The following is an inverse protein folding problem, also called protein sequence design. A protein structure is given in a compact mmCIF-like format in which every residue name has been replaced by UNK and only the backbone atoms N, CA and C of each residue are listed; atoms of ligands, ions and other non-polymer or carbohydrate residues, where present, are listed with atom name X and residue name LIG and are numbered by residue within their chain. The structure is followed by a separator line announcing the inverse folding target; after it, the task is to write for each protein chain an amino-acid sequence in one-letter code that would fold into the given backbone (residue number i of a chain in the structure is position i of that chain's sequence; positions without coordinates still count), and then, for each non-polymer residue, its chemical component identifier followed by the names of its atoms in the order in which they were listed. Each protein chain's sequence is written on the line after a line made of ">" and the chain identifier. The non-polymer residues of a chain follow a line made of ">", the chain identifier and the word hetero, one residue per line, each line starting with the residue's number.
data_IF_261372144276
#
_entry.id   IF_261372144276
#
_cell.length_a   1.000
_cell.length_b   1.000
_cell.length_c   1.000
_cell.angle_alpha   90.00
_cell.angle_beta   90.00
_cell.angle_gamma   90.00
#
_symmetry.space_group_name_H-M   'P 1'
#
loop_
_entity.id
_entity.type
_entity.pdbx_description
1 polymer ?
#
# COMPACT_ATOMS: atom_id res chain seq x y z
N UNK A 1 19.65 46.80 40.88
CA UNK A 1 20.64 46.77 40.22
C UNK A 1 20.61 46.12 38.99
N UNK A 2 21.22 46.35 37.96
CA UNK A 2 21.82 45.99 36.45
C UNK A 2 21.29 44.63 35.91
N UNK A 3 20.21 45.05 34.71
CA UNK A 3 19.89 44.41 33.67
C UNK A 3 21.21 44.06 32.88
N UNK A 4 21.44 43.20 32.26
CA UNK A 4 22.69 43.25 31.17
C UNK A 4 22.08 42.39 30.07
N UNK A 5 21.31 42.41 29.30
CA UNK A 5 20.82 41.60 27.92
C UNK A 5 22.34 42.22 27.12
N UNK A 6 22.90 41.25 26.34
CA UNK A 6 23.83 41.28 24.97
C UNK A 6 22.87 41.14 24.06
N UNK A 7 22.67 41.31 22.94
CA UNK A 7 22.22 41.49 21.69
C UNK A 7 23.74 40.81 20.77
N UNK A 8 23.02 40.35 20.34
CA UNK A 8 23.95 39.79 18.91
C UNK A 8 23.70 40.14 17.73
N UNK A 9 24.33 40.40 16.56
CA UNK A 9 23.96 41.07 15.43
C UNK A 9 23.43 40.35 14.55
N UNK A 10 22.45 40.20 13.46
CA UNK A 10 21.69 39.59 12.52
C UNK A 10 23.08 40.26 11.50
N UNK A 11 23.09 39.11 10.97
CA UNK A 11 24.09 39.24 9.05
C UNK A 11 22.65 38.57 8.57
N UNK A 12 21.73 39.50 7.65
CA UNK A 12 20.95 39.31 6.24
C UNK A 12 22.12 39.42 5.14
N UNK A 13 22.23 38.01 5.11
CA UNK A 13 22.71 38.01 3.14
C UNK A 13 21.44 37.53 2.09
N UNK A 14 20.69 38.73 2.09
CA UNK A 14 20.45 38.60 0.82
C UNK A 14 21.09 38.20 -0.71
N UNK A 15 21.01 37.22 -1.28
CA UNK A 15 21.59 36.44 -2.49
C UNK A 15 20.17 36.20 -3.54
N UNK A 16 19.51 37.42 -3.63
CA UNK A 16 19.00 37.11 -5.12
C UNK A 16 19.64 36.56 -6.38
N UNK A 17 19.37 35.86 -7.03
CA UNK A 17 19.62 35.84 -8.28
C UNK A 17 18.37 34.85 -9.26
N UNK A 18 17.63 35.47 -9.34
CA UNK A 18 16.91 34.81 -10.66
C UNK A 18 16.82 34.69 -12.09
N UNK A 19 16.81 33.07 -12.37
CA UNK A 19 17.24 32.53 -13.01
C UNK A 19 15.93 32.38 -13.99
N UNK A 20 15.00 33.03 -14.44
CA UNK A 20 13.91 33.03 -15.24
C UNK A 20 14.62 32.24 -16.90
N UNK A 21 14.14 31.20 -17.02
CA UNK A 21 13.93 30.39 -17.99
C UNK A 21 12.85 29.42 -18.95
N UNK A 22 12.36 30.51 -19.65
CA UNK A 22 10.74 29.89 -20.10
C UNK A 22 11.26 29.25 -21.57
N UNK A 23 11.11 27.78 -21.19
CA UNK A 23 10.66 26.71 -22.35
C UNK A 23 9.35 26.47 -22.82
N UNK A 24 9.13 27.18 -23.55
CA UNK A 24 7.40 26.65 -24.40
C UNK A 24 8.18 25.34 -25.44
N UNK A 25 7.58 23.99 -24.97
CA UNK A 25 8.24 23.54 -26.11
C UNK A 25 6.10 22.48 -26.59
N UNK A 26 5.63 23.02 -27.54
CA UNK A 26 4.30 22.34 -28.14
C UNK A 26 4.15 20.92 -28.34
N UNK A 27 3.40 20.70 -28.46
CA UNK A 27 3.17 19.15 -29.42
C UNK A 27 2.08 17.78 -28.22
N UNK A 28 1.52 17.25 -28.75
CA UNK A 28 0.02 17.33 -29.50
C UNK A 28 -0.85 16.45 -28.91
N UNK A 29 -1.72 16.96 -29.07
CA UNK A 29 -3.31 16.32 -29.02
C UNK A 29 -3.02 14.74 -29.99
N UNK A 30 -3.66 13.97 -29.26
CA UNK A 30 -3.74 12.50 -30.33
C UNK A 30 -5.25 12.41 -29.46
N UNK A 31 -6.32 12.70 -30.15
CA UNK A 31 -7.50 11.38 -30.33
C UNK A 31 -8.19 12.58 -31.59
N UNK A 32 -8.66 11.84 -32.45
CA UNK A 32 -9.65 10.62 -32.53
C UNK A 32 -9.65 10.10 -33.11
N UNK A 33 -10.34 8.41 -32.97
CA UNK A 33 -10.74 8.04 -34.03
C UNK A 33 -12.47 7.35 -33.45
N UNK A 34 -13.24 7.86 -33.73
CA UNK A 34 -14.75 7.30 -33.44
C UNK A 34 -15.44 7.37 -34.55
N UNK A 35 -15.67 5.99 -35.38
CA UNK A 35 -16.70 5.79 -36.69
C UNK A 35 -17.63 5.04 -36.27
N UNK A 36 -18.88 5.85 -36.52
CA UNK A 36 -20.52 5.33 -36.68
C UNK A 36 -20.94 4.32 -37.85
N UNK A 37 -21.91 3.56 -37.56
CA UNK A 37 -22.77 2.45 -38.71
C UNK A 37 -22.89 1.32 -37.98
N UNK A 38 -23.72 0.86 -37.87
CA UNK A 38 -25.20 1.04 -37.74
C UNK A 38 -25.45 -0.64 -38.23
N UNK A 39 -26.16 -1.36 -37.26
CA UNK A 39 -27.14 -1.99 -37.60
C UNK A 39 -27.56 -3.17 -38.53
N UNK A 40 -27.92 -4.20 -38.48
CA UNK A 40 -28.66 -5.61 -39.25
C UNK A 40 -28.69 -6.56 -38.50
N UNK A 41 -30.14 -6.82 -37.66
CA UNK A 41 -30.90 -8.49 -38.02
C UNK A 41 -31.31 -9.32 -39.14
N UNK A 42 -31.32 -10.07 -39.46
CA UNK A 42 -32.32 -10.98 -38.63
C UNK A 42 -32.02 -12.46 -38.81
N UNK A 43 -32.79 -13.35 -37.35
CA UNK A 43 -33.46 -14.60 -37.85
C UNK A 43 -32.94 -15.92 -38.70
N UNK A 44 -32.34 -16.79 -38.52
CA UNK A 44 -33.47 -18.16 -39.35
C UNK A 44 -32.42 -19.31 -39.06
N UNK A 45 -33.20 -20.35 -38.01
CA UNK A 45 -33.46 -20.93 -38.45
C UNK A 45 -32.66 -23.03 -38.52
N UNK A 46 -32.74 -23.97 -36.97
CA UNK A 46 -33.29 -25.14 -37.38
C UNK A 46 -32.28 -25.98 -37.52
N UNK A 47 -31.98 -27.34 -36.86
CA UNK A 47 -32.20 -28.16 -35.70
C UNK A 47 -31.90 -28.94 -36.02
N UNK A 48 -32.14 -31.00 -35.29
CA UNK A 48 -32.42 -31.40 -34.07
C UNK A 48 -31.94 -32.71 -34.06
N UNK A 49 -31.52 -32.91 -32.38
CA UNK A 49 -31.93 -34.38 -31.80
C UNK A 49 -32.29 -34.32 -30.81
N UNK A 50 -33.68 -34.95 -30.65
CA UNK A 50 -33.79 -35.50 -29.51
C UNK A 50 -33.88 -37.21 -29.04
N UNK A 51 -33.31 -37.85 -28.01
CA UNK A 51 -34.00 -38.59 -27.82
C UNK A 51 -33.59 -39.26 -26.37
N UNK A 52 -34.81 -39.39 -25.44
CA UNK A 52 -34.90 -39.96 -24.24
C UNK A 52 -35.48 -41.26 -24.34
N UNK A 53 -35.56 -42.41 -23.68
CA UNK A 53 -35.67 -42.46 -21.91
C UNK A 53 -35.57 -43.36 -21.28
N UNK A 54 -35.82 -43.85 -20.25
CA UNK A 54 -35.97 -44.98 -19.43
C UNK A 54 -35.31 -45.70 -18.63
N UNK A 55 -34.98 -46.65 -17.41
CA UNK A 55 -36.35 -46.68 -16.86
C UNK A 55 -35.42 -47.90 -15.73
N UNK A 56 -35.19 -47.83 -14.32
CA UNK A 56 -35.00 -48.73 -13.42
C UNK A 56 -35.81 -49.96 -13.69
N UNK A 57 -34.93 -50.98 -13.24
CA UNK A 57 -34.99 -51.78 -11.99
C UNK A 57 -33.80 -52.22 -11.13
N UNK A 58 -33.71 -52.12 -10.08
CA UNK A 58 -32.99 -52.99 -9.22
C UNK A 58 -33.07 -54.66 -9.41
N UNK A 59 -32.36 -55.90 -8.58
CA UNK A 59 -31.76 -55.37 -7.53
C UNK A 59 -30.36 -56.25 -7.33
N UNK A 60 -29.83 -56.63 -6.27
CA UNK A 60 -29.26 -57.11 -4.98
C UNK A 60 -28.01 -57.67 -4.97
N UNK A 61 -26.59 -57.25 -4.21
CA UNK A 61 -26.05 -58.22 -3.47
C UNK A 61 -24.70 -58.63 -4.16
N UNK A 62 -23.44 -58.31 -3.88
CA UNK A 62 -22.74 -58.64 -2.79
C UNK A 62 -21.46 -57.99 -2.81
N UNK A 63 -20.55 -57.68 -1.48
CA UNK A 63 -19.51 -56.97 -0.90
C UNK A 63 -18.47 -57.17 -1.64
N UNK A 64 -17.21 -56.37 -1.49
CA UNK A 64 -16.13 -56.24 -0.85
C UNK A 64 -15.63 -55.36 -1.47
N UNK A 65 -14.89 -54.63 0.13
CA UNK A 65 -13.56 -53.82 0.39
C UNK A 65 -13.95 -52.53 -0.07
N UNK A 66 -14.10 -51.27 0.82
CA UNK A 66 -13.30 -49.84 0.68
C UNK A 66 -11.96 -50.21 0.92
N UNK A 67 -11.33 -50.30 -0.05
CA UNK A 67 -10.00 -49.59 -0.77
C UNK A 67 -9.82 -48.27 0.08
N UNK A 68 -9.15 -48.11 1.70
CA UNK A 68 -8.94 -47.10 2.18
C UNK A 68 -7.31 -46.80 1.06
N UNK A 69 -7.73 -45.61 0.15
CA UNK A 69 -6.97 -44.64 -0.41
C UNK A 69 -6.36 -44.11 0.72
N UNK A 70 -4.95 -44.93 1.05
CA UNK A 70 -4.29 -43.98 2.23
C UNK A 70 -3.91 -42.81 1.63
N UNK A 71 -4.88 -41.88 1.50
CA UNK A 71 -4.67 -40.23 1.08
C UNK A 71 -3.44 -39.87 2.46
N UNK A 72 -2.20 -39.23 1.17
CA UNK A 72 -1.47 -38.46 2.17
C UNK A 72 -2.45 -37.71 3.04
N UNK A 73 -2.24 -37.81 5.02
CA UNK A 73 -2.50 -36.57 5.65
C UNK A 73 -2.61 -35.11 5.03
N UNK A 74 -3.22 -34.33 4.94
CA UNK A 74 -3.05 -32.77 4.14
C UNK A 74 -2.48 -32.16 5.11
N UNK A 75 -0.73 -32.01 4.73
CA UNK A 75 -0.02 -31.39 4.88
C UNK A 75 -0.19 -30.05 5.57
N UNK A 76 -0.37 -30.13 6.79
CA UNK A 76 -0.91 -28.62 8.01
C UNK A 76 0.53 -28.08 8.20
N UNK A 77 0.47 -27.09 7.36
CA UNK A 77 2.17 -25.84 7.41
C UNK A 77 2.23 -25.34 8.92
N UNK A 78 3.33 -25.57 9.77
CA UNK A 78 3.02 -25.40 11.22
C UNK A 78 2.52 -24.06 11.11
N UNK A 79 1.67 -23.37 12.12
CA UNK A 79 1.36 -22.08 12.48
C UNK A 79 -0.35 -21.88 11.48
N UNK A 80 -0.34 -22.87 10.68
CA UNK A 80 -1.58 -22.44 9.41
C UNK A 80 -3.29 -22.56 10.33
N UNK A 81 -3.03 -23.02 11.52
CA UNK A 81 -4.11 -23.87 12.04
C UNK A 81 -5.46 -24.42 11.50
N UNK A 82 -6.64 -24.23 11.60
CA UNK A 82 -8.07 -24.58 10.60
C UNK A 82 -7.56 -24.03 9.18
N UNK A 83 -6.39 -23.13 8.93
CA UNK A 83 -6.15 -22.60 7.58
C UNK A 83 -6.14 -23.49 5.81
N UNK A 84 -6.55 -22.44 5.26
CA UNK A 84 -6.53 -23.05 3.57
C UNK A 84 -5.13 -23.83 3.81
N UNK A 85 -4.55 -25.11 3.04
CA UNK A 85 -3.98 -25.74 2.58
C UNK A 85 -2.79 -24.09 2.03
N UNK A 86 -1.37 -24.17 2.27
CA UNK A 86 -0.71 -23.36 1.76
C UNK A 86 -0.80 -21.71 2.04
N UNK A 87 -1.49 -21.65 3.30
CA UNK A 87 -2.29 -20.15 3.56
C UNK A 87 -0.66 -19.13 4.02
N UNK A 88 0.55 -19.65 4.69
CA UNK A 88 1.26 -18.82 4.80
C UNK A 88 1.84 -18.90 3.51
N UNK A 89 2.29 -19.64 2.83
CA UNK A 89 2.72 -19.21 1.49
C UNK A 89 1.76 -18.21 0.69
N UNK A 90 0.74 -18.44 0.24
CA UNK A 90 0.04 -17.17 0.06
C UNK A 90 -0.24 -16.26 0.73
N UNK A 91 0.47 -15.32 1.78
CA UNK A 91 -0.03 -14.63 2.33
C UNK A 91 1.54 -14.10 2.91
N UNK A 92 2.49 -14.49 2.12
CA UNK A 92 3.99 -14.46 2.90
C UNK A 92 4.11 -12.81 2.27
N UNK A 93 3.39 -12.31 1.28
CA UNK A 93 3.81 -11.02 0.72
C UNK A 93 2.88 -9.79 1.83
N UNK A 94 2.21 -10.66 2.54
CA UNK A 94 1.13 -9.46 3.61
C UNK A 94 2.36 -9.81 5.16
N UNK A 95 3.01 -10.19 5.77
CA UNK A 95 3.80 -10.20 6.52
C UNK A 95 4.90 -9.29 6.19
N UNK A 96 5.21 -8.40 7.30
CA UNK A 96 6.65 -7.56 7.61
C UNK A 96 7.53 -8.52 8.08
N UNK A 97 8.73 -8.27 7.52
CA UNK A 97 9.75 -8.67 7.71
C UNK A 97 10.08 -8.76 9.08
N UNK A 98 10.98 -9.69 9.73
CA UNK A 98 11.62 -9.82 11.40
C UNK A 98 12.36 -7.99 11.36
N UNK A 99 12.02 -7.90 12.65
CA UNK A 99 13.37 -6.71 13.39
C UNK A 99 14.20 -7.47 14.10
N UNK A 100 15.45 -6.91 14.07
CA UNK A 100 16.31 -6.89 15.20
C UNK A 100 15.88 -6.35 16.33
N UNK A 101 16.05 -7.16 17.81
CA UNK A 101 15.56 -6.16 18.95
C UNK A 101 15.81 -4.74 18.91
N UNK A 102 17.03 -4.53 19.34
CA UNK A 102 17.39 -3.03 18.81
C UNK A 102 16.97 -2.09 17.99
N UNK A 103 17.42 -2.72 16.15
CA UNK A 103 16.31 -1.73 15.97
C UNK A 103 14.47 -1.75 15.88
N UNK A 104 14.21 -2.62 17.11
CA UNK A 104 12.19 -2.58 16.89
C UNK A 104 12.61 -1.74 17.68
N UNK A 105 13.47 -1.30 18.80
CA UNK A 105 13.74 -0.47 19.91
C UNK A 105 13.92 1.43 19.19
N UNK A 106 14.79 0.85 18.31
CA UNK A 106 15.02 2.17 17.86
C UNK A 106 13.71 2.63 17.20
N UNK A 107 12.75 1.59 16.69
CA UNK A 107 11.90 2.35 15.71
C UNK A 107 10.58 2.98 16.47
N UNK A 108 10.62 2.06 18.04
CA UNK A 108 10.05 2.49 18.68
C UNK A 108 10.04 4.04 19.29
N UNK A 109 10.85 4.34 19.36
CA UNK A 109 11.53 6.00 19.71
C UNK A 109 11.13 6.88 18.56
N UNK A 110 11.64 6.62 17.22
CA UNK A 110 10.98 7.53 16.10
C UNK A 110 10.04 7.23 16.13
N UNK A 111 8.97 6.57 16.63
CA UNK A 111 7.35 6.58 16.33
C UNK A 111 7.15 7.55 17.82
N UNK A 112 7.41 6.99 18.86
CA UNK A 112 7.07 8.00 19.66
C UNK A 112 7.64 9.79 19.45
N UNK A 113 8.28 9.41 18.81
CA UNK A 113 8.87 11.35 18.25
C UNK A 113 7.94 11.83 17.21
N UNK A 114 7.29 11.10 16.15
CA UNK A 114 6.87 11.35 15.47
C UNK A 114 5.12 11.25 15.62
N UNK A 115 4.77 10.67 16.76
CA UNK A 115 3.32 10.50 17.50
C UNK A 115 2.67 11.78 17.51
N UNK A 116 3.31 12.52 18.45
CA UNK A 116 2.89 14.18 18.87
C UNK A 116 2.48 15.11 17.78
N UNK A 117 3.61 15.05 16.68
CA UNK A 117 3.74 15.88 15.83
C UNK A 117 2.14 15.52 15.00
N UNK A 118 2.11 14.16 14.39
CA UNK A 118 0.63 13.62 13.65
C UNK A 118 0.05 13.85 14.43
N UNK A 119 -0.51 13.71 15.66
CA UNK A 119 -1.67 13.97 16.79
C UNK A 119 -2.41 15.16 16.27
N UNK A 120 -1.26 16.76 16.66
CA UNK A 120 -1.50 17.59 16.79
C UNK A 120 -2.23 17.74 15.41
N UNK A 121 -1.51 17.37 13.75
CA UNK A 121 -1.94 17.86 12.90
C UNK A 121 -3.40 17.45 12.40
N UNK A 122 -3.22 16.38 12.98
CA UNK A 122 -4.71 15.44 13.01
C UNK A 122 -6.63 16.23 13.64
N UNK A 123 -5.40 16.60 14.84
CA UNK A 123 -6.68 17.62 15.35
C UNK A 123 -6.63 19.02 14.71
N UNK A 124 -5.77 19.36 14.16
CA UNK A 124 -5.50 20.34 13.44
C UNK A 124 -6.87 20.56 11.95
N UNK A 125 -6.74 19.43 11.76
CA UNK A 125 -7.64 19.34 10.44
C UNK A 125 -6.44 18.67 9.39
N UNK A 126 -5.38 19.09 9.38
CA UNK A 126 -4.69 19.11 8.74
C UNK A 126 -3.37 17.90 8.41
N UNK A 127 -4.62 16.50 7.27
CA UNK A 127 -4.05 15.19 6.33
C UNK A 127 -3.53 15.43 5.26
N UNK A 128 -3.32 16.57 4.83
CA UNK A 128 -2.75 16.71 3.34
C UNK A 128 -1.59 16.02 3.34
N UNK A 129 -1.00 15.36 2.28
CA UNK A 129 0.68 15.04 2.04
C UNK A 129 1.71 16.19 2.61
N UNK A 130 1.70 16.76 1.66
CA UNK A 130 2.54 18.22 1.76
C UNK A 130 2.60 19.05 3.05
N UNK A 131 1.61 18.99 3.81
CA UNK A 131 1.47 19.22 5.28
C UNK A 131 2.00 18.30 6.46
N UNK A 132 1.97 17.51 6.32
CA UNK A 132 2.24 16.24 6.84
C UNK A 132 4.12 16.44 6.54
N UNK A 133 4.20 16.40 5.48
CA UNK A 133 5.88 15.89 4.82
C UNK A 133 6.67 16.90 5.44
N UNK A 134 5.97 18.58 5.40
CA UNK A 134 6.66 19.62 5.63
C UNK A 134 6.86 19.56 7.07
N UNK A 135 6.27 19.07 8.07
CA UNK A 135 6.40 19.10 9.54
C UNK A 135 6.85 17.64 9.80
N UNK A 136 7.43 16.90 9.57
CA UNK A 136 8.72 15.92 9.41
C UNK A 136 9.63 16.24 9.12
N UNK A 137 9.89 17.06 7.65
CA UNK A 137 11.14 17.72 7.58
C UNK A 137 11.48 18.43 8.71
N UNK A 138 10.76 18.90 9.75
CA UNK A 138 11.44 20.08 10.53
C UNK A 138 11.68 19.33 11.52
N UNK A 139 11.32 18.34 11.64
CA UNK A 139 11.88 16.99 12.81
C UNK A 139 13.43 17.03 12.42
N UNK A 140 13.94 16.74 10.99
CA UNK A 140 15.00 16.48 10.38
C UNK A 140 15.39 15.15 9.87
N UNK A 141 13.89 15.14 9.63
CA UNK A 141 13.96 13.36 8.71
C UNK A 141 14.28 14.08 6.95
N UNK A 142 15.11 13.46 6.31
CA UNK A 142 14.99 13.66 5.11
C UNK A 142 14.38 13.15 4.15
N UNK A 143 13.46 13.22 2.73
CA UNK A 143 12.38 12.84 1.81
C UNK A 143 13.57 11.76 1.11
N UNK A 144 12.45 10.85 1.00
CA UNK A 144 13.27 9.28 0.19
C UNK A 144 13.24 9.93 -1.34
N UNK A 145 14.39 9.51 -1.81
CA UNK A 145 15.04 9.88 -3.27
C UNK A 145 14.77 8.40 -3.83
N UNK A 146 14.48 8.22 -5.03
CA UNK A 146 14.18 7.07 -6.04
C UNK A 146 14.82 7.49 -6.98
N UNK A 147 15.70 7.05 -7.92
CA UNK A 147 16.16 7.01 -9.60
C UNK A 147 14.94 6.21 -10.11
N UNK A 148 15.09 6.51 -11.40
CA UNK A 148 14.17 5.64 -12.61
C UNK A 148 14.41 4.33 -12.49
N UNK A 149 15.30 4.27 -11.87
CA UNK A 149 15.83 2.16 -12.08
C UNK A 149 15.20 1.57 -10.75
N UNK A 150 14.62 2.76 -9.98
CA UNK A 150 13.83 2.04 -8.65
C UNK A 150 15.20 2.44 -7.28
N UNK A 151 16.49 2.99 -7.67
CA UNK A 151 17.94 2.68 -6.68
C UNK A 151 17.20 4.06 -5.41
N UNK A 152 17.64 3.41 -4.37
CA UNK A 152 17.26 4.76 -3.33
C UNK A 152 18.68 5.40 -3.92
N UNK A 153 18.55 6.94 -3.88
CA UNK A 153 19.06 7.65 -3.53
C UNK A 153 19.26 8.65 -1.91
N UNK A 154 18.93 8.17 -1.14
CA UNK A 154 19.07 8.78 0.19
C UNK A 154 17.68 9.11 0.81
N UNK A 155 17.74 9.74 2.00
CA UNK A 155 16.85 10.09 2.44
C UNK A 155 16.00 8.29 3.05
N UNK A 156 15.03 8.78 4.09
CA UNK A 156 14.60 7.69 4.84
C UNK A 156 13.17 8.12 4.82
N UNK A 157 12.39 9.19 4.48
CA UNK A 157 10.76 9.54 4.67
C UNK A 157 10.56 9.87 3.49
N UNK A 158 9.52 8.66 3.12
CA UNK A 158 8.65 9.04 2.28
C UNK A 158 7.05 9.17 2.81
N UNK A 159 6.16 10.10 2.55
CA UNK A 159 5.03 10.78 2.31
C UNK A 159 3.96 11.09 1.06
N UNK A 160 3.40 9.94 0.62
CA UNK A 160 2.23 9.77 0.00
C UNK A 160 0.72 9.76 0.77
N UNK A 161 -0.45 10.20 -0.49
CA UNK A 161 -1.73 10.28 -0.29
C UNK A 161 -1.84 8.31 0.35
N UNK A 162 -2.98 8.32 0.91
CA UNK A 162 -3.91 6.65 0.24
C UNK A 162 -3.77 6.42 -0.60
N UNK A 163 -3.83 5.28 -0.56
CA UNK A 163 -3.99 4.42 -2.02
C UNK A 163 -5.68 4.45 -2.06
N UNK A 164 -6.07 4.80 -3.71
CA UNK A 164 -7.23 4.01 -3.68
C UNK A 164 -7.77 3.11 -3.82
N UNK A 165 -9.13 2.59 -3.34
CA UNK A 165 -9.85 1.57 -3.37
C UNK A 165 -11.18 1.60 -3.96
N UNK A 166 -11.17 0.40 -4.72
CA UNK A 166 -12.79 -0.21 -5.08
C UNK A 166 -14.08 -0.15 -3.80
N UNK A 167 -15.21 1.12 -4.29
CA UNK A 167 -16.20 1.29 -3.47
C UNK A 167 -17.35 1.55 -4.00
N UNK A 168 -18.46 0.55 -4.09
CA UNK A 168 -19.23 0.96 -4.90
C UNK A 168 -19.05 0.28 -6.46
N UNK A 169 -19.38 1.24 -7.29
CA UNK A 169 -19.13 1.26 -8.28
C UNK A 169 -17.94 1.77 -9.41
N UNK A 170 -16.99 2.20 -8.18
CA UNK A 170 -15.64 2.60 -9.02
C UNK A 170 -14.41 2.73 -7.99
N UNK A 171 -13.34 3.52 -8.33
CA UNK A 171 -12.20 3.98 -7.29
C UNK A 171 -12.13 5.11 -6.79
N UNK A 172 -12.36 5.12 -5.43
CA UNK A 172 -12.42 6.09 -4.42
C UNK A 172 -10.96 6.28 -4.32
N UNK A 173 -10.48 7.65 -3.60
CA UNK A 173 -9.22 7.86 -3.27
C UNK A 173 -9.47 8.46 -2.39
N UNK A 174 -9.34 7.76 -0.68
CA UNK A 174 -9.61 8.72 0.60
C UNK A 174 -9.32 9.77 0.77
N UNK A 175 -9.10 10.89 1.25
CA UNK A 175 -8.26 12.00 2.20
C UNK A 175 -7.58 11.68 3.14
N UNK A 176 -6.76 11.85 2.70
CA UNK A 176 -5.63 11.14 3.65
C UNK A 176 -3.98 11.33 3.63
N UNK A 177 -3.22 10.85 4.69
CA UNK A 177 -1.98 10.67 4.31
C UNK A 177 -1.33 9.26 5.03
N UNK A 178 -0.33 8.63 3.99
CA UNK A 178 0.27 7.36 5.05
C UNK A 178 2.28 7.80 4.92
N UNK A 179 2.53 7.74 6.06
CA UNK A 179 3.95 8.11 5.94
C UNK A 179 4.53 6.97 6.34
N UNK A 180 5.90 6.67 5.63
CA UNK A 180 6.82 5.24 5.73
C UNK A 180 8.20 6.36 6.20
N UNK A 181 8.54 5.73 7.43
CA UNK A 181 9.78 6.23 7.95
C UNK A 181 10.86 4.86 7.84
N UNK A 182 11.92 5.06 7.09
CA UNK A 182 12.97 3.80 7.35
C UNK A 182 13.92 4.37 8.67
N UNK A 183 14.11 3.75 9.85
CA UNK A 183 14.79 3.62 10.88
C UNK A 183 16.36 2.92 10.53
N UNK A 184 15.80 1.44 10.07
CA UNK A 184 17.10 0.86 10.14
C UNK A 184 16.72 -0.14 8.54
N UNK A 185 17.57 -1.17 7.99
CA UNK A 185 17.03 -1.53 7.06
C UNK A 185 16.51 -2.42 7.44
N UNK A 186 15.85 -3.20 8.45
CA UNK A 186 15.02 -4.08 9.03
C UNK A 186 13.39 -3.36 9.51
N UNK A 187 13.87 -1.92 10.09
CA UNK A 187 12.85 -1.45 10.87
C UNK A 187 12.39 -0.04 10.29
N UNK A 188 10.68 -0.19 10.21
CA UNK A 188 10.30 1.03 9.76
C UNK A 188 9.19 1.21 10.64
N UNK A 189 9.15 2.58 10.77
CA UNK A 189 7.79 3.42 11.42
C UNK A 189 6.97 3.36 10.08
N UNK A 190 5.45 2.97 10.36
CA UNK A 190 4.44 3.70 9.59
C UNK A 190 3.36 4.35 10.22
N UNK A 191 2.88 5.39 9.50
CA UNK A 191 1.71 6.23 10.12
C UNK A 191 0.89 6.34 9.00
N UNK A 192 -0.53 7.07 9.59
CA UNK A 192 -1.62 7.44 8.71
C UNK A 192 -2.57 8.29 9.57
N UNK A 193 -2.73 9.39 8.51
CA UNK A 193 -3.73 10.60 9.24
C UNK A 193 -4.70 10.72 7.89
N UNK A 194 -5.67 10.24 8.67
CA UNK A 194 -7.32 10.22 7.48
C UNK A 194 -8.32 11.00 8.53
N UNK A 195 -9.45 11.68 7.82
CA UNK A 195 -10.39 12.27 8.82
C UNK A 195 -11.31 11.41 9.74
N UNK A 196 -10.83 10.55 9.96
CA UNK A 196 -11.79 9.33 11.19
C UNK A 196 -10.78 9.14 12.17
N UNK A 197 -9.34 9.14 12.31
CA UNK A 197 -8.41 8.62 13.11
C UNK A 197 -7.12 9.15 12.28
N UNK A 198 -6.01 8.41 13.36
CA UNK A 198 -4.44 8.69 12.91
C UNK A 198 -4.14 7.37 13.82
N UNK A 199 -2.70 6.77 13.33
CA UNK A 199 -2.17 5.46 13.82
C UNK A 199 -0.83 5.77 13.73
N UNK A 200 0.39 5.58 14.42
CA UNK A 200 1.61 5.23 14.14
C UNK A 200 1.97 4.16 15.08
N UNK A 201 2.66 3.16 14.37
CA UNK A 201 3.05 1.85 14.47
C UNK A 201 4.32 1.31 14.07
N UNK A 202 5.04 0.54 14.22
CA UNK A 202 6.27 0.11 14.03
C UNK A 202 6.22 -1.48 13.71
N UNK A 203 6.78 -1.52 12.15
CA UNK A 203 7.11 -3.20 11.66
C UNK A 203 8.38 -2.66 10.57
N UNK A 204 8.69 -3.97 10.47
CA UNK A 204 9.62 -4.88 9.46
C UNK A 204 9.23 -4.15 7.94
N UNK A 205 10.14 -4.06 7.05
CA UNK A 205 9.72 -3.89 5.97
C UNK A 205 9.05 -5.06 5.15
N UNK A 206 8.09 -4.51 4.40
CA UNK A 206 7.08 -6.10 3.17
C UNK A 206 7.86 -5.93 2.37
N UNK A 207 8.19 -7.34 1.77
CA UNK A 207 9.05 -7.63 0.22
C UNK A 207 8.76 -7.02 -0.38
N UNK A 208 7.52 -6.59 -0.94
CA UNK A 208 7.41 -5.97 -2.30
C UNK A 208 7.06 -4.35 -2.30
N UNK A 209 6.55 -3.92 -0.92
CA UNK A 209 6.73 -2.20 -1.09
C UNK A 209 7.43 -2.01 -0.04
N UNK A 210 8.87 -2.68 0.96
CA UNK A 210 9.31 -2.20 1.63
C UNK A 210 8.59 -1.54 3.06
N UNK A 211 8.91 -0.25 3.23
CA UNK A 211 7.51 -0.05 4.84
C UNK A 211 6.41 0.12 4.43
N UNK A 212 5.68 0.24 3.41
CA UNK A 212 4.06 0.17 2.84
C UNK A 212 3.95 -1.00 3.52
N UNK A 213 2.79 -1.31 4.60
CA UNK A 213 1.65 -2.60 3.72
C UNK A 213 1.30 -2.59 2.15
N UNK A 214 1.56 -3.98 1.97
CA UNK A 214 0.63 -3.90 0.05
C UNK A 214 -0.29 -3.68 0.52
N UNK A 215 -1.34 -3.00 -0.55
CA UNK A 215 -2.88 -2.96 -0.62
C UNK A 215 -3.53 -3.62 -0.77
N UNK A 216 -3.14 -4.95 -1.22
CA UNK A 216 -3.91 -5.84 -1.92
C UNK A 216 -3.32 -6.90 -1.72
N UNK A 217 -3.90 -8.75 -1.98
CA UNK A 217 -3.42 -9.57 -2.18
C UNK A 217 -3.27 -10.28 -3.58
N UNK A 218 -1.98 -11.18 -4.05
CA UNK A 218 -2.07 -11.63 -5.37
C UNK A 218 -3.34 -13.12 -5.59
#
# INVERSE_FOLDING_TARGET
>A
MSTSMLARPVRLAAVALAAVATLTACGGLHAPDTTPGAASRPSGATSPSASRPSGAPSPSASASASASASGASPYVEPGAGDGAPHHNENNAYRRAGEMAPAHAADAEREAARIRPVLKRLWEQRKWNPATVRTALLRLGYEEERVAKDGRRLGGTLTVTGLPSRWEGDGPVTPEGTRVALRVHDDACVTAFLQKSNFAVSTNGPYPETGCFQPPYGH
#
